data_IF_429227136992
#
_entry.id   IF_429227136992
#
_cell.length_a   1.000
_cell.length_b   1.000
_cell.length_c   1.000
_cell.angle_alpha   90.00
_cell.angle_beta   90.00
_cell.angle_gamma   90.00
#
_symmetry.space_group_name_H-M   'P 1'
#
loop_
_entity.id
_entity.type
_entity.pdbx_description
1 polymer ?
#
# COMPACT_ATOMS: atom_id res chain seq x y z
N UNK A 1 -4.67 7.37 25.12
CA UNK A 1 -5.69 6.85 24.53
C UNK A 1 -5.21 6.27 22.49
N UNK A 2 -6.08 4.97 22.68
CA UNK A 2 -5.17 4.13 21.74
C UNK A 2 -5.88 5.02 19.79
N UNK A 3 -5.10 6.13 19.60
CA UNK A 3 -3.81 5.78 19.27
C UNK A 3 -4.19 4.92 17.75
N UNK A 4 -4.52 5.58 16.71
CA UNK A 4 -4.28 4.54 15.36
C UNK A 4 -3.33 4.72 14.88
N UNK A 5 -2.48 3.22 14.58
CA UNK A 5 -1.08 2.97 14.39
C UNK A 5 -1.20 2.43 13.04
N UNK A 6 -0.06 2.83 12.69
CA UNK A 6 0.23 2.72 10.97
C UNK A 6 1.36 2.09 11.37
N UNK A 7 0.99 0.48 10.38
CA UNK A 7 2.30 0.42 10.51
C UNK A 7 2.88 0.36 8.52
N UNK A 8 4.60 0.40 8.60
CA UNK A 8 5.31 0.57 7.51
C UNK A 8 6.01 -0.92 7.09
N UNK A 9 5.19 -1.12 6.64
CA UNK A 9 6.04 -2.31 5.36
C UNK A 9 6.92 -2.01 4.63
N UNK A 10 8.13 -2.51 4.14
CA UNK A 10 9.23 -2.21 3.58
C UNK A 10 9.14 -3.52 2.84
N UNK A 11 8.95 -3.93 1.66
CA UNK A 11 9.72 -5.07 0.69
C UNK A 11 10.51 -4.41 0.00
N UNK A 12 12.40 -4.18 0.43
CA UNK A 12 13.42 -3.88 -0.26
C UNK A 12 14.03 -5.15 1.00
N UNK A 13 14.67 -6.03 -0.55
CA UNK A 13 15.86 -6.85 -0.20
C UNK A 13 17.32 -5.83 0.17
N UNK A 14 17.89 -6.40 0.64
CA UNK A 14 19.19 -6.11 1.65
C UNK A 14 20.17 -5.65 0.09
N UNK A 15 19.85 -6.48 -0.89
CA UNK A 15 20.72 -5.63 -2.36
C UNK A 15 19.59 -5.45 -3.47
N UNK A 16 19.93 -4.39 -3.72
CA UNK A 16 18.72 -3.31 -4.51
C UNK A 16 19.05 -3.90 -5.94
N UNK A 17 18.51 -4.98 -6.57
CA UNK A 17 18.46 -5.48 -7.67
C UNK A 17 17.71 -5.77 -8.32
N UNK A 18 16.66 -5.82 -8.36
CA UNK A 18 15.59 -6.06 -8.71
C UNK A 18 14.78 -7.00 -8.60
N UNK A 19 15.59 -8.10 -7.65
CA UNK A 19 15.29 -9.80 -8.16
C UNK A 19 13.73 -10.11 -7.84
N UNK A 20 12.90 -9.68 -7.03
CA UNK A 20 11.85 -9.70 -6.33
C UNK A 20 10.47 -9.24 -7.67
N UNK A 21 9.78 -10.38 -7.98
CA UNK A 21 8.71 -9.73 -9.08
C UNK A 21 7.83 -8.77 -7.91
N UNK A 22 7.14 -7.61 -9.01
CA UNK A 22 6.19 -6.91 -8.30
C UNK A 22 4.68 -7.73 -7.29
N UNK A 23 4.71 -8.99 -8.39
CA UNK A 23 3.22 -9.60 -7.56
C UNK A 23 3.80 -10.25 -6.59
N UNK A 24 4.95 -10.80 -6.41
CA UNK A 24 5.41 -11.44 -5.31
C UNK A 24 5.89 -11.22 -4.23
N UNK A 25 6.31 -9.84 -4.64
CA UNK A 25 6.16 -8.63 -3.43
C UNK A 25 5.42 -8.30 -2.97
N UNK A 26 4.52 -7.93 -3.32
CA UNK A 26 3.16 -7.32 -3.22
C UNK A 26 2.19 -8.44 -2.37
N UNK A 27 2.25 -9.98 -3.04
CA UNK A 27 2.01 -11.11 -2.38
C UNK A 27 2.31 -11.07 -1.10
N UNK A 28 3.82 -11.20 -0.64
CA UNK A 28 3.93 -11.07 0.98
C UNK A 28 3.66 -10.11 1.88
N UNK A 29 3.78 -9.23 1.26
CA UNK A 29 3.12 -7.68 1.83
C UNK A 29 1.24 -7.98 2.43
N UNK A 30 1.22 -8.55 1.51
CA UNK A 30 -0.55 -8.97 1.88
C UNK A 30 -0.65 -10.27 3.12
N UNK A 31 0.16 -11.05 3.04
CA UNK A 31 0.25 -12.23 3.67
C UNK A 31 0.94 -11.52 5.16
N UNK A 32 1.37 -10.71 5.00
CA UNK A 32 2.10 -9.99 6.70
C UNK A 32 0.92 -9.17 7.40
N UNK A 33 0.42 -8.20 6.33
CA UNK A 33 -0.82 -7.55 6.50
C UNK A 33 -1.88 -8.27 7.13
N UNK A 34 -2.35 -9.31 6.42
CA UNK A 34 -3.25 -10.45 6.90
C UNK A 34 -3.25 -10.81 8.28
N UNK A 35 -1.71 -11.18 8.74
CA UNK A 35 -1.12 -11.81 9.40
C UNK A 35 -1.50 -10.92 11.01
N UNK A 36 -1.22 -9.39 10.86
CA UNK A 36 -1.37 -8.84 11.90
C UNK A 36 -2.87 -8.35 11.82
N UNK A 37 -3.37 -8.43 10.77
CA UNK A 37 -4.92 -7.88 11.21
C UNK A 37 -6.01 -9.18 11.92
N UNK A 38 -5.36 -10.52 11.84
CA UNK A 38 -5.35 -11.92 13.07
C UNK A 38 -5.05 -11.45 14.47
N UNK A 39 -3.78 -11.03 14.57
CA UNK A 39 -2.88 -10.88 15.68
C UNK A 39 -3.61 -9.51 16.68
N UNK A 40 -4.03 -8.54 15.85
CA UNK A 40 -5.21 -7.32 16.05
C UNK A 40 -7.00 -8.10 16.88
N UNK A 41 -7.34 -8.48 15.89
CA UNK A 41 -8.70 -9.06 16.25
C UNK A 41 -8.39 -9.63 17.39
N UNK A 42 -7.65 -11.02 17.61
CA UNK A 42 -6.94 -11.99 18.68
C UNK A 42 -6.79 -11.00 20.60
N UNK A 43 -6.16 -10.00 19.87
CA UNK A 43 -5.86 -8.94 20.86
C UNK A 43 -7.30 -8.04 21.53
N UNK A 44 -7.99 -8.16 20.49
CA UNK A 44 -8.95 -7.09 20.50
C UNK A 44 -9.84 -8.04 21.60
N UNK A 45 -9.87 -9.69 21.18
CA UNK A 45 -10.74 -10.45 21.91
C UNK A 45 -10.56 -10.55 23.24
N UNK A 46 -9.12 -10.59 23.80
CA UNK A 46 -8.58 -10.73 24.98
C UNK A 46 -8.46 -9.52 25.64
N UNK A 47 -8.70 -8.20 25.24
CA UNK A 47 -8.85 -6.99 25.96
C UNK A 47 -10.10 -6.40 25.47
N UNK A 48 -11.35 -6.61 26.00
CA UNK A 48 -12.41 -6.10 25.20
C UNK A 48 -12.51 -4.54 25.54
N UNK A 49 -11.24 -3.93 26.71
CA UNK A 49 -11.83 -2.56 26.55
C UNK A 49 -11.05 -1.71 25.26
N UNK A 50 -10.12 -2.59 23.98
CA UNK A 50 -9.82 -2.23 23.06
C UNK A 50 -10.99 -1.41 22.20
N UNK A 51 -11.76 -2.73 22.07
CA UNK A 51 -13.16 -3.20 21.32
C UNK A 51 -14.26 -1.74 21.56
N UNK A 52 -14.37 -1.55 23.25
CA UNK A 52 -15.46 -0.65 23.32
C UNK A 52 -14.44 0.76 22.97
N UNK A 53 -13.72 0.85 22.78
CA UNK A 53 -13.22 2.24 22.22
C UNK A 53 -12.94 2.69 20.42
N UNK A 54 -13.78 1.25 19.56
CA UNK A 54 -13.55 1.54 18.06
C UNK A 54 -12.39 1.23 17.91
N UNK A 55 -11.07 0.56 18.16
CA UNK A 55 -9.92 0.82 18.42
C UNK A 55 -9.82 -0.27 17.37
N UNK A 56 -8.91 -0.12 16.02
CA UNK A 56 -8.78 -0.79 15.13
C UNK A 56 -7.57 -0.48 14.22
N UNK A 57 -6.74 -0.88 13.36
CA UNK A 57 -5.83 -0.14 12.32
C UNK A 57 -6.32 -0.05 11.05
N UNK A 58 -5.86 0.74 10.29
CA UNK A 58 -6.02 1.31 9.42
C UNK A 58 -4.83 0.66 8.78
N UNK A 59 -4.63 0.02 6.94
CA UNK A 59 -3.83 -0.99 6.35
C UNK A 59 -3.74 -0.35 5.05
N UNK A 60 -2.73 0.17 3.99
CA UNK A 60 -2.34 0.35 2.59
C UNK A 60 -1.05 0.38 2.64
N UNK A 61 -1.10 0.15 0.99
CA UNK A 61 0.41 -0.06 1.05
C UNK A 61 0.88 1.43 -0.16
N UNK A 62 1.80 1.96 -0.28
CA UNK A 62 2.46 2.61 -0.59
C UNK A 62 3.58 1.84 -1.33
N UNK A 63 3.75 1.50 -2.57
CA UNK A 63 4.68 1.22 -3.64
C UNK A 63 5.48 2.22 -4.32
N UNK A 64 6.60 1.84 -4.33
CA UNK A 64 7.49 3.00 -6.01
C UNK A 64 7.89 1.43 -6.83
N UNK A 65 7.82 2.42 -8.12
CA UNK A 65 8.53 1.64 -9.22
C UNK A 65 8.89 2.80 -10.00
N UNK A 66 9.95 2.18 -11.06
CA UNK A 66 10.45 2.92 -11.92
C UNK A 66 10.70 2.81 -13.49
N UNK A 67 9.93 1.66 -13.54
CA UNK A 67 9.54 0.97 -14.72
C UNK A 67 8.36 -0.17 -14.67
N UNK A 68 8.26 -0.13 -16.20
CA UNK A 68 6.93 -1.67 -16.40
C UNK A 68 7.35 -2.89 -15.20
N UNK A 69 5.87 -3.38 -14.74
CA UNK A 69 6.24 -5.11 -14.43
C UNK A 69 6.25 -5.43 -15.38
N UNK A 70 6.78 -7.00 -15.52
CA UNK A 70 7.21 -8.04 -16.40
C UNK A 70 5.85 -8.72 -16.65
N UNK A 71 4.80 -8.32 -15.56
CA UNK A 71 3.33 -9.51 -15.43
C UNK A 71 2.29 -8.50 -14.58
N UNK A 72 1.83 -7.44 -15.68
CA UNK A 72 0.94 -6.39 -15.07
C UNK A 72 -0.37 -7.44 -14.58
N UNK A 73 -0.71 -8.55 -15.76
CA UNK A 73 -1.90 -8.89 -15.04
C UNK A 73 -1.57 -10.06 -13.74
N UNK A 74 -0.22 -10.48 -12.95
CA UNK A 74 -0.52 -10.91 -12.12
C UNK A 74 -0.47 -10.11 -10.63
N UNK A 75 0.15 -8.85 -10.64
CA UNK A 75 0.08 -7.89 -10.45
C UNK A 75 -1.30 -7.21 -9.88
N UNK A 76 -1.90 -7.28 -10.96
CA UNK A 76 -3.26 -6.66 -10.74
C UNK A 76 -4.24 -7.88 -10.40
N UNK A 77 -3.92 -8.88 -10.16
CA UNK A 77 -4.64 -10.03 -9.04
C UNK A 77 -4.32 -9.54 -8.04
N UNK A 78 -3.38 -9.35 -7.89
CA UNK A 78 -2.77 -9.45 -6.36
C UNK A 78 -3.75 -8.18 -5.21
N UNK A 79 -3.30 -6.93 -6.49
CA UNK A 79 -3.79 -5.53 -5.74
C UNK A 79 -5.34 -5.91 -5.73
N UNK A 80 -6.44 -6.36 -6.61
CA UNK A 80 -7.39 -6.85 -6.44
C UNK A 80 -7.80 -7.55 -5.18
N UNK A 81 -7.30 -8.24 -4.78
CA UNK A 81 -7.45 -9.31 -3.82
C UNK A 81 -6.80 -8.19 -2.56
N UNK A 82 -6.05 -7.69 -2.68
CA UNK A 82 -5.81 -6.83 -1.35
C UNK A 82 -6.82 -5.63 -1.32
N UNK A 83 -7.42 -5.41 -2.16
CA UNK A 83 -8.04 -4.11 -2.30
C UNK A 83 -9.84 -4.91 -1.43
N UNK A 84 -9.88 -6.15 -1.97
CA UNK A 84 -11.16 -6.73 -1.25
C UNK A 84 -10.20 -7.11 0.16
N UNK A 85 -9.44 -7.07 0.57
CA UNK A 85 -9.34 -7.33 1.93
C UNK A 85 -9.63 -6.00 2.89
N UNK A 86 -9.80 -4.81 1.70
CA UNK A 86 -9.70 -3.79 1.81
C UNK A 86 -8.54 -3.00 2.79
N UNK A 87 -7.33 -2.85 1.97
CA UNK A 87 -5.97 -2.62 2.10
C UNK A 87 -5.87 -2.13 0.19
N UNK A 88 -6.12 -0.69 0.22
CA UNK A 88 -5.78 -0.15 -1.00
C UNK A 88 -4.39 0.04 -1.53
N UNK A 89 -3.54 -0.11 -2.37
CA UNK A 89 -2.43 -0.27 -2.74
C UNK A 89 -2.56 1.57 -3.76
N UNK A 90 -1.54 2.19 -3.00
CA UNK A 90 -1.00 3.56 -3.85
C UNK A 90 0.30 2.89 -4.71
N UNK A 91 0.73 3.05 -6.16
CA UNK A 91 1.60 2.68 -6.65
C UNK A 91 2.24 5.12 -6.90
N UNK A 92 3.84 4.62 -6.57
CA UNK A 92 4.29 6.21 -7.34
C UNK A 92 5.43 5.60 -7.97
N UNK A 93 5.04 5.70 -9.32
CA UNK A 93 5.59 5.83 -10.84
C UNK A 93 6.55 6.50 -10.93
N UNK A 94 7.87 6.67 -10.92
CA UNK A 94 8.93 7.30 -11.42
C UNK A 94 9.03 7.29 -12.80
N UNK A 95 8.38 8.04 -13.18
CA UNK A 95 7.94 8.61 -14.59
C UNK A 95 7.96 10.22 -15.08
N UNK A 96 8.58 10.77 -16.10
CA UNK A 96 8.29 11.95 -16.43
C UNK A 96 7.30 12.14 -16.93
N UNK A 97 6.29 12.90 -17.07
CA UNK A 97 4.69 13.28 -18.45
C UNK A 97 5.31 13.09 -19.37
N UNK A 98 5.88 12.53 -19.92
CA UNK A 98 6.35 12.22 -21.37
C UNK A 98 6.27 10.83 -21.71
N UNK A 99 6.19 10.21 -20.44
CA UNK A 99 6.07 8.59 -20.68
C UNK A 99 4.58 7.91 -20.64
N UNK A 100 3.97 8.26 -21.43
CA UNK A 100 2.22 8.31 -21.13
C UNK A 100 2.23 6.79 -21.04
N UNK A 101 2.70 6.07 -21.92
CA UNK A 101 2.69 4.59 -22.50
C UNK A 101 2.96 4.05 -21.16
N UNK A 102 4.56 3.65 -20.55
CA UNK A 102 4.55 3.34 -19.18
C UNK A 102 3.43 4.00 -17.91
N UNK A 103 2.98 5.10 -17.91
CA UNK A 103 1.72 5.69 -17.23
C UNK A 103 0.21 4.14 -17.26
N UNK A 104 0.32 4.26 -18.69
CA UNK A 104 -0.99 3.38 -18.94
C UNK A 104 -1.00 2.29 -18.43
N UNK A 105 0.58 1.77 -19.01
CA UNK A 105 0.45 0.25 -18.60
C UNK A 105 0.30 0.03 -17.39
N UNK A 106 1.29 1.25 -16.32
CA UNK A 106 0.97 0.73 -15.13
C UNK A 106 -0.42 0.77 -14.27
N UNK A 107 -1.22 1.14 -15.04
CA UNK A 107 -2.90 1.54 -14.81
C UNK A 107 -3.73 0.22 -14.98
N UNK A 108 -3.04 -0.20 -15.90
CA UNK A 108 -3.37 -1.96 -15.76
C UNK A 108 -3.34 -3.10 -14.84
N UNK A 109 -2.01 -2.26 -13.86
CA UNK A 109 -2.08 -3.09 -12.83
C UNK A 109 -2.25 -2.72 -11.62
N UNK A 110 -2.48 -1.56 -11.20
CA UNK A 110 -2.56 -0.31 -10.26
C UNK A 110 -3.89 0.62 -10.69
N UNK A 111 -4.67 0.57 -9.60
CA UNK A 111 -5.91 1.54 -9.92
C UNK A 111 -5.73 2.60 -9.56
N UNK A 112 -4.20 2.81 -8.56
CA UNK A 112 -4.15 4.49 -8.13
C UNK A 112 -2.60 4.48 -8.81
N UNK A 113 -2.49 4.99 -9.32
CA UNK A 113 -1.28 5.37 -9.95
C UNK A 113 -0.74 7.49 -9.66
N UNK A 114 0.32 7.49 -9.25
CA UNK A 114 1.28 8.79 -9.09
C UNK A 114 2.34 8.70 -9.86
N UNK A 115 2.56 9.62 -10.98
CA UNK A 115 3.71 9.93 -11.51
C UNK A 115 4.46 10.31 -10.69
N UNK A 116 5.80 10.58 -10.94
CA UNK A 116 6.58 11.64 -10.25
C UNK A 116 8.15 11.29 -11.35
N UNK A 117 8.01 12.68 -11.29
CA UNK A 117 9.14 13.09 -12.36
C UNK A 117 10.81 13.30 -11.79
N UNK A 118 10.20 13.66 -10.47
CA UNK A 118 11.48 13.63 -9.67
C UNK A 118 11.29 12.79 -8.39
N UNK A 119 12.57 12.01 -8.53
CA UNK A 119 12.88 11.17 -7.29
C UNK A 119 12.81 11.65 -6.16
N UNK A 120 13.58 13.17 -5.74
CA UNK A 120 13.64 14.01 -4.68
C UNK A 120 12.15 14.08 -4.20
N UNK A 121 10.97 14.10 -4.97
CA UNK A 121 9.79 14.76 -4.74
C UNK A 121 9.07 13.55 -3.79
N UNK A 122 9.53 12.27 -3.91
CA UNK A 122 8.72 11.01 -3.43
C UNK A 122 8.15 10.66 -2.06
N UNK A 123 9.33 11.47 -1.56
CA UNK A 123 9.08 11.60 -0.24
C UNK A 123 7.86 12.04 0.33
N UNK A 124 7.95 13.49 -0.33
CA UNK A 124 6.91 14.57 -0.07
C UNK A 124 5.57 14.07 -0.84
N UNK A 125 5.21 13.31 -1.75
CA UNK A 125 3.99 12.95 -2.51
C UNK A 125 3.65 11.60 -1.64
N UNK A 126 4.34 10.86 -1.40
CA UNK A 126 4.25 9.73 -0.54
C UNK A 126 3.84 10.08 1.11
N UNK A 127 4.36 10.57 1.62
CA UNK A 127 3.33 11.72 2.55
C UNK A 127 2.05 12.46 2.53
N UNK A 128 1.98 13.14 1.52
CA UNK A 128 1.35 13.96 1.13
C UNK A 128 -0.59 12.47 0.96
N UNK A 129 0.65 11.11 0.28
CA UNK A 129 -0.70 10.13 -0.03
C UNK A 129 -1.13 9.60 1.53
N UNK A 130 -0.43 9.44 2.21
CA UNK A 130 -0.70 8.60 3.52
C UNK A 130 -1.38 9.78 4.32
N UNK A 131 -0.97 11.19 4.47
CA UNK A 131 -1.59 12.04 5.10
C UNK A 131 -3.09 12.14 4.46
N UNK A 132 -3.84 12.03 3.55
CA UNK A 132 -4.70 11.66 2.30
C UNK A 132 -5.26 10.95 3.05
N UNK A 133 -4.96 9.44 2.93
CA UNK A 133 -5.76 8.22 3.40
C UNK A 133 -6.56 8.31 4.48
N UNK A 134 -5.15 8.75 5.88
CA UNK A 134 -5.57 9.48 6.99
C UNK A 134 -6.66 10.04 7.15
N UNK A 135 -6.50 11.03 6.45
CA UNK A 135 -7.90 12.29 6.75
C UNK A 135 -9.02 11.85 6.62
N UNK A 136 -9.43 11.03 5.20
CA UNK A 136 -10.15 10.30 4.38
C UNK A 136 -10.90 9.37 5.35
N UNK A 137 -9.95 8.75 5.95
CA UNK A 137 -10.46 7.57 6.80
C UNK A 137 -11.12 8.21 8.32
N UNK A 138 -10.43 9.04 8.83
CA UNK A 138 -11.22 10.03 9.79
C UNK A 138 -12.33 10.38 9.32
N UNK A 139 -12.77 11.28 8.66
CA UNK A 139 -13.81 11.64 7.64
C UNK A 139 -14.88 10.78 7.77
N UNK A 140 -14.58 9.41 7.13
CA UNK A 140 -16.18 8.62 7.18
C UNK A 140 -16.63 7.93 8.21
N UNK A 141 -15.65 8.76 9.74
CA UNK A 141 -16.49 7.82 10.61
C UNK A 141 -17.42 8.77 11.40
N UNK A 142 -17.59 10.47 10.81
CA UNK A 142 -18.26 11.12 10.98
C UNK A 142 -19.62 10.83 10.59
#
# INVERSE_FOLDING_TARGET
>A
GPKEQITLYRALDAGAGGGTPDHLALGQLGVAIKKSAQEEEEARKKKPALGKHGWGMRRFVITTADGESHNPTAVKRVNDQLTQDGIPVDLLLIASGEDEDLIASAKLAYPSVTPVSNVNDLAQIGLTKLTQRIKKAFEKKI
#
